data_IF_660859090012
#
_entry.id   IF_660859090012
#
_cell.length_a   1.000
_cell.length_b   1.000
_cell.length_c   1.000
_cell.angle_alpha   90.00
_cell.angle_beta   90.00
_cell.angle_gamma   90.00
#
_symmetry.space_group_name_H-M   'P 1'
#
loop_
_entity.id
_entity.type
_entity.pdbx_description
1 polymer ?
#
# COMPACT_ATOMS: atom_id res chain seq x y z
N UNK A 1 4.09 13.43 20.24
CA UNK A 1 3.05 12.33 21.29
C UNK A 1 4.02 12.33 22.31
N UNK A 2 3.14 12.82 23.64
CA UNK A 2 3.88 12.05 24.65
C UNK A 2 3.10 10.79 25.28
N UNK A 3 4.32 10.42 25.42
CA UNK A 3 3.76 8.38 26.45
C UNK A 3 4.85 8.30 27.91
N UNK A 4 4.20 7.43 28.94
CA UNK A 4 5.35 6.89 29.57
C UNK A 4 5.56 5.48 29.47
N UNK A 5 6.57 5.09 29.21
CA UNK A 5 7.33 3.88 28.73
C UNK A 5 7.94 3.24 30.31
N UNK A 6 7.63 2.02 30.19
CA UNK A 6 8.28 1.27 31.59
C UNK A 6 7.95 -0.68 31.24
N UNK A 7 8.51 -1.02 32.63
CA UNK A 7 8.70 -2.30 31.97
C UNK A 7 7.93 -3.06 33.75
N UNK A 8 7.13 -2.29 34.52
CA UNK A 8 6.46 -2.54 35.49
C UNK A 8 4.70 -2.24 34.79
N UNK A 9 4.02 -2.93 35.57
CA UNK A 9 2.57 -2.41 35.87
C UNK A 9 2.16 -1.00 36.58
N UNK A 10 2.95 -0.72 37.71
CA UNK A 10 3.34 0.58 38.02
C UNK A 10 3.25 1.92 37.28
N UNK A 11 4.28 2.03 35.90
CA UNK A 11 4.94 2.27 34.67
C UNK A 11 3.16 2.67 33.68
N UNK A 12 2.11 1.65 33.90
CA UNK A 12 1.15 1.89 33.15
C UNK A 12 0.01 2.93 34.09
N UNK A 13 0.25 2.24 35.05
CA UNK A 13 -0.87 2.99 36.02
C UNK A 13 -0.32 4.69 36.11
N UNK A 14 0.99 4.83 35.80
CA UNK A 14 1.62 6.35 36.26
C UNK A 14 0.95 6.89 34.74
N UNK A 15 1.09 6.49 33.96
CA UNK A 15 0.55 6.83 32.20
C UNK A 15 -0.87 6.79 32.33
N UNK A 16 -2.19 6.07 32.80
CA UNK A 16 -3.56 6.18 33.26
C UNK A 16 -3.72 7.63 33.91
N UNK A 17 -2.80 7.49 35.35
CA UNK A 17 -3.13 8.58 35.79
C UNK A 17 -2.54 10.31 35.48
N UNK A 18 -1.87 10.04 34.34
CA UNK A 18 -1.53 11.83 33.59
C UNK A 18 -2.02 11.54 32.45
N UNK A 19 -2.95 10.76 32.02
CA UNK A 19 -4.17 10.62 30.67
C UNK A 19 -3.02 10.50 29.71
N UNK A 20 -2.10 9.65 29.74
CA UNK A 20 -0.74 9.32 28.65
C UNK A 20 -1.07 8.04 28.16
N UNK A 21 -0.54 8.04 26.98
CA UNK A 21 -0.27 6.57 26.13
C UNK A 21 0.66 5.99 27.41
N UNK A 22 0.60 4.72 27.44
CA UNK A 22 1.66 3.91 28.33
C UNK A 22 1.94 2.68 27.43
N UNK A 23 3.00 2.61 27.76
CA UNK A 23 4.13 1.39 26.82
C UNK A 23 4.81 0.38 28.07
N UNK A 24 4.12 -0.62 28.00
CA UNK A 24 5.24 -1.99 28.81
C UNK A 24 6.39 -2.72 27.79
N UNK A 25 7.43 -2.21 28.52
CA UNK A 25 8.44 -3.09 27.48
C UNK A 25 8.76 -4.47 28.03
N UNK A 26 8.37 -5.68 27.15
CA UNK A 26 7.95 -6.72 27.31
C UNK A 26 7.02 -7.29 27.32
N UNK A 27 6.58 -8.84 26.58
CA UNK A 27 5.54 -9.11 26.15
C UNK A 27 4.76 -9.06 24.56
N UNK A 28 5.77 -8.82 23.64
CA UNK A 28 5.97 -8.66 22.79
C UNK A 28 5.76 -7.23 22.06
N UNK A 29 6.11 -6.34 22.97
CA UNK A 29 6.41 -4.75 22.98
C UNK A 29 7.25 -4.34 22.90
N UNK A 30 8.36 -3.71 21.61
CA UNK A 30 9.90 -3.77 21.07
C UNK A 30 10.13 -2.11 21.43
N UNK A 31 11.34 -1.79 21.29
CA UNK A 31 11.61 -0.24 21.70
C UNK A 31 11.23 0.59 19.76
N UNK A 32 11.08 -0.55 19.26
CA UNK A 32 10.88 0.10 17.81
C UNK A 32 9.28 0.56 17.62
N UNK A 33 8.46 -0.51 18.54
CA UNK A 33 6.91 -0.21 18.38
C UNK A 33 6.51 1.15 19.09
N UNK A 34 7.36 1.26 20.31
CA UNK A 34 7.63 2.46 21.15
C UNK A 34 8.05 3.67 20.02
N UNK A 35 9.21 3.63 20.04
CA UNK A 35 9.76 4.52 18.54
C UNK A 35 8.94 5.02 17.54
N UNK A 36 7.96 4.22 17.03
CA UNK A 36 7.34 3.96 15.61
C UNK A 36 5.57 4.57 16.36
N UNK A 37 5.40 4.71 17.89
CA UNK A 37 4.21 4.85 18.17
C UNK A 37 4.64 6.14 18.73
N UNK A 38 5.43 6.80 19.09
CA UNK A 38 6.14 8.20 19.75
C UNK A 38 6.62 9.02 19.02
N UNK A 39 7.11 8.46 17.71
CA UNK A 39 7.96 9.60 16.56
C UNK A 39 7.21 10.29 16.16
N UNK A 40 7.48 10.62 15.00
CA UNK A 40 6.72 11.90 13.81
C UNK A 40 5.48 10.58 13.42
N UNK A 41 3.98 11.76 13.61
CA UNK A 41 3.16 11.18 13.50
C UNK A 41 3.22 9.96 12.69
N UNK A 42 2.74 8.44 12.86
CA UNK A 42 2.54 6.99 12.56
C UNK A 42 1.88 7.36 11.14
N UNK A 43 1.92 6.85 9.91
CA UNK A 43 1.50 6.66 8.54
C UNK A 43 0.78 6.18 8.11
N UNK A 44 -0.27 5.91 9.07
CA UNK A 44 -1.22 4.49 9.48
C UNK A 44 -2.63 4.98 9.00
N UNK A 45 -3.05 4.46 8.30
CA UNK A 45 -4.51 4.70 7.90
C UNK A 45 -5.47 3.32 7.89
N UNK A 46 -6.62 3.31 7.98
CA UNK A 46 -7.93 2.59 8.07
C UNK A 46 -8.72 2.81 7.09
N UNK A 47 -9.51 2.11 5.86
CA UNK A 47 -10.10 2.60 4.98
C UNK A 47 -11.68 1.55 4.92
N UNK A 48 -12.69 1.65 5.51
CA UNK A 48 -13.98 0.76 5.35
C UNK A 48 -14.62 1.20 4.02
N UNK A 49 -14.97 0.10 3.49
CA UNK A 49 -15.94 0.96 1.93
C UNK A 49 -16.74 -0.01 2.27
N UNK A 50 -18.00 -0.18 1.79
CA UNK A 50 -19.21 -1.02 1.45
C UNK A 50 -19.89 -0.41 0.46
N UNK A 51 -20.56 -1.37 -0.52
CA UNK A 51 -21.75 -1.81 -1.46
C UNK A 51 -22.42 -2.36 -1.48
N UNK A 52 -22.67 -2.47 -1.98
CA UNK A 52 -24.05 -3.90 -1.97
C UNK A 52 -23.31 -5.54 -3.13
N UNK A 53 -22.01 -4.86 -3.75
CA UNK A 53 -21.01 -5.55 -4.37
C UNK A 53 -20.20 -6.03 -3.26
N UNK A 54 -19.78 -5.34 -2.50
CA UNK A 54 -18.42 -5.69 -1.78
C UNK A 54 -18.16 -4.73 -0.59
N UNK A 55 -17.75 -5.55 -0.02
CA UNK A 55 -17.56 -5.08 1.79
C UNK A 55 -15.98 -5.18 1.61
N UNK A 56 -15.21 -4.31 1.74
CA UNK A 56 -13.65 -4.37 2.23
C UNK A 56 -13.41 -3.32 3.06
N UNK A 57 -12.29 -3.73 3.95
CA UNK A 57 -11.45 -3.40 5.08
C UNK A 57 -9.93 -2.98 4.26
N UNK A 58 -9.30 -1.96 4.01
CA UNK A 58 -8.09 -1.66 4.09
C UNK A 58 -7.36 -0.93 5.33
N UNK A 59 -6.46 -1.42 5.69
CA UNK A 59 -5.20 -1.24 6.52
C UNK A 59 -3.59 -1.10 5.86
N UNK A 60 -3.04 0.19 6.15
CA UNK A 60 -1.58 0.51 5.51
C UNK A 60 -0.76 0.76 6.74
N UNK A 61 0.36 0.58 6.72
CA UNK A 61 1.73 1.44 7.95
C UNK A 61 2.71 1.71 6.50
N UNK A 62 2.89 2.67 6.69
CA UNK A 62 4.02 2.76 5.69
C UNK A 62 5.08 3.10 6.15
N UNK A 63 5.28 3.42 7.45
CA UNK A 63 6.70 3.03 8.71
C UNK A 63 7.17 1.41 8.91
N UNK A 64 6.53 0.79 8.59
CA UNK A 64 6.62 -0.61 9.25
C UNK A 64 6.23 -1.50 8.35
N UNK A 65 6.98 -3.15 7.49
CA UNK A 65 6.95 -4.27 7.41
C UNK A 65 6.18 -4.80 8.96
N UNK A 66 5.26 -5.81 8.28
CA UNK A 66 4.53 -7.31 8.72
C UNK A 66 4.04 -8.15 8.03
N UNK A 67 3.55 -9.41 8.37
CA UNK A 67 3.32 -10.50 7.28
C UNK A 67 2.21 -10.24 7.02
N UNK A 68 1.57 -9.64 5.50
CA UNK A 68 0.33 -9.45 5.17
C UNK A 68 -0.61 -10.06 5.65
N UNK A 69 -1.75 -9.27 5.61
CA UNK A 69 -3.05 -10.40 5.92
C UNK A 69 -3.63 -10.07 4.83
N UNK A 70 -3.99 -11.01 3.75
CA UNK A 70 -4.37 -10.30 2.27
C UNK A 70 -5.50 -11.75 2.31
N UNK A 71 -6.90 -11.03 1.81
CA UNK A 71 -8.29 -11.77 1.63
C UNK A 71 -8.87 -11.31 0.85
N UNK A 72 -8.98 -11.23 -0.13
CA UNK A 72 -9.56 -10.77 -1.45
C UNK A 72 -11.03 -11.64 -1.85
N UNK A 73 -10.44 -12.80 -1.95
CA UNK A 73 -11.00 -14.57 -2.48
C UNK A 73 -10.55 -14.16 -4.21
N UNK A 74 -9.84 -13.64 -4.64
CA UNK A 74 -8.93 -14.39 -5.51
C UNK A 74 -7.47 -14.51 -5.51
N UNK A 75 -7.27 -15.67 -5.51
CA UNK A 75 -5.78 -16.49 -4.78
C UNK A 75 -4.57 -15.58 -5.74
N UNK A 76 -4.79 -15.56 -6.69
CA UNK A 76 -3.85 -14.48 -7.80
C UNK A 76 -3.55 -13.57 -7.14
N UNK A 77 -4.75 -12.64 -6.93
CA UNK A 77 -4.76 -11.45 -6.87
C UNK A 77 -3.88 -10.82 -5.39
N UNK A 78 -4.52 -11.83 -4.33
CA UNK A 78 -3.77 -11.78 -2.55
C UNK A 78 -2.60 -11.85 -2.63
N UNK A 79 -1.80 -12.83 -3.55
CA UNK A 79 -0.28 -13.14 -3.95
C UNK A 79 -0.01 -11.54 -4.94
N UNK A 80 -0.52 -10.90 -5.32
CA UNK A 80 0.26 -9.83 -6.04
C UNK A 80 0.00 -8.46 -5.07
N UNK A 81 -1.08 -8.58 -4.09
CA UNK A 81 -1.14 -7.39 -2.55
C UNK A 81 0.19 -7.69 -1.92
N UNK A 82 0.29 -9.10 -1.75
CA UNK A 82 1.61 -9.59 -0.89
C UNK A 82 2.45 -9.28 -1.22
N UNK A 83 3.01 -9.03 -2.70
CA UNK A 83 4.45 -8.54 -3.33
C UNK A 83 4.13 -6.78 -2.95
N UNK A 84 3.36 -6.44 -2.98
CA UNK A 84 2.82 -5.02 -2.62
C UNK A 84 3.13 -4.93 -1.37
N UNK A 85 3.33 -5.31 -0.18
CA UNK A 85 3.71 -5.46 1.26
C UNK A 85 5.10 -5.40 1.10
N UNK A 86 5.48 -6.36 0.60
CA UNK A 86 6.73 -7.26 0.94
C UNK A 86 8.01 -6.44 0.50
N UNK A 87 7.88 -5.67 -1.09
CA UNK A 87 8.34 -5.26 -2.04
C UNK A 87 8.70 -3.69 -1.70
N UNK A 88 7.07 -3.07 -0.98
CA UNK A 88 7.07 -2.07 -1.02
C UNK A 88 7.74 -1.58 0.46
N UNK A 89 8.16 -2.56 1.69
CA UNK A 89 8.71 -2.52 3.27
C UNK A 89 7.38 -1.81 3.54
N UNK A 90 6.20 -2.19 3.22
CA UNK A 90 4.90 -1.21 4.31
C UNK A 90 4.29 -2.58 4.71
N UNK A 91 2.96 -2.15 5.61
CA UNK A 91 2.42 -3.30 6.15
C UNK A 91 1.05 -3.15 5.18
N UNK A 92 0.36 -3.75 4.93
CA UNK A 92 -0.93 -4.18 4.25
C UNK A 92 -1.61 -5.22 4.72
N UNK A 93 -2.74 -4.79 4.70
CA UNK A 93 -4.44 -5.66 5.42
C UNK A 93 -5.11 -5.37 4.82
N UNK A 94 -5.92 -6.24 3.65
CA UNK A 94 -7.07 -6.23 2.76
C UNK A 94 -7.82 -7.46 3.36
N UNK A 95 -8.84 -6.92 3.71
CA UNK A 95 -10.39 -7.79 3.62
C UNK A 95 -11.43 -7.73 2.60
N UNK A 96 -12.24 -8.36 1.76
CA UNK A 96 -12.62 -8.49 1.08
C UNK A 96 -14.33 -9.42 0.76
N UNK A 97 -15.02 -8.65 1.06
CA UNK A 97 -16.60 -9.74 0.77
C UNK A 97 -17.11 -9.40 -0.42
N UNK A 98 -17.07 -10.01 -1.80
CA UNK A 98 -17.13 -9.33 -2.68
C UNK A 98 -18.28 -9.97 -3.89
N UNK A 99 -18.88 -9.98 -4.50
CA UNK A 99 -19.77 -10.58 -5.55
C UNK A 99 -19.40 -11.40 -6.52
N UNK A 100 -18.02 -12.23 -6.40
CA UNK A 100 -17.30 -12.98 -7.60
C UNK A 100 -17.83 -13.96 -8.08
N UNK A 101 -19.40 -14.84 -8.09
CA UNK A 101 -20.03 -15.34 -8.82
C UNK A 101 -20.83 -14.44 -9.57
N UNK A 102 -20.56 -13.33 -9.98
CA UNK A 102 -20.90 -12.30 -11.11
C UNK A 102 -19.58 -12.58 -11.94
N UNK A 103 -18.64 -11.80 -11.50
CA UNK A 103 -17.32 -12.27 -11.65
C UNK A 103 -16.54 -11.19 -11.04
N UNK A 104 -15.00 -11.20 -11.31
CA UNK A 104 -14.14 -10.41 -10.16
C UNK A 104 -14.00 -9.46 -10.23
N UNK A 105 -14.34 -8.48 -11.07
CA UNK A 105 -14.53 -6.99 -11.71
C UNK A 105 -14.63 -6.44 -9.93
N UNK A 106 -16.08 -6.01 -9.62
CA UNK A 106 -16.03 -5.38 -8.83
C UNK A 106 -15.50 -5.42 -7.52
N UNK A 107 -14.69 -6.91 -7.11
CA UNK A 107 -13.53 -7.12 -6.22
C UNK A 107 -12.44 -6.57 -6.31
N UNK A 108 -11.96 -6.22 -7.76
CA UNK A 108 -10.40 -6.14 -8.10
C UNK A 108 -10.47 -4.43 -8.10
N UNK A 109 -11.91 -4.03 -8.68
CA UNK A 109 -11.79 -2.44 -8.53
C UNK A 109 -11.80 -1.86 -7.37
N UNK A 110 -12.76 -2.47 -6.54
CA UNK A 110 -13.05 -1.85 -5.20
C UNK A 110 -11.68 -1.79 -4.24
N UNK A 111 -11.17 -3.05 -4.12
CA UNK A 111 -9.95 -3.20 -3.56
C UNK A 111 -8.80 -2.24 -3.65
N UNK A 112 -8.97 -1.89 -5.11
CA UNK A 112 -8.19 -0.56 -5.88
C UNK A 112 -8.30 0.51 -5.13
N UNK A 113 -9.41 0.87 -5.21
CA UNK A 113 -10.01 2.18 -4.63
C UNK A 113 -10.12 2.48 -3.73
N UNK A 114 -10.21 1.46 -2.63
CA UNK A 114 -10.41 1.11 -0.92
C UNK A 114 -8.58 1.11 -0.71
N UNK A 115 -7.61 0.69 -1.13
CA UNK A 115 -6.08 0.20 -1.20
C UNK A 115 -5.87 1.42 -1.05
N UNK A 116 -5.95 2.44 -2.74
CA UNK A 116 -5.09 3.81 -2.68
C UNK A 116 -6.08 5.23 -1.75
N UNK A 117 -7.48 4.91 -1.23
CA UNK A 117 -7.49 5.66 -0.29
C UNK A 117 -6.51 5.59 1.07
N UNK A 118 -6.60 4.61 1.75
CA UNK A 118 -5.71 3.97 3.12
C UNK A 118 -4.05 4.76 2.42
N UNK A 119 -3.37 4.33 1.45
CA UNK A 119 -2.40 4.73 1.29
C UNK A 119 -1.93 6.47 0.82
N UNK A 120 -3.48 7.01 0.44
CA UNK A 120 -3.42 8.41 0.14
C UNK A 120 -3.48 9.30 1.59
N UNK A 121 -4.41 8.32 2.28
CA UNK A 121 -4.71 8.97 3.65
C UNK A 121 -3.57 8.60 4.66
N UNK A 122 -2.65 7.68 4.81
CA UNK A 122 -1.23 7.15 5.10
C UNK A 122 -0.43 8.59 4.74
N UNK A 123 -0.30 9.13 3.67
CA UNK A 123 0.49 9.72 3.11
C UNK A 123 0.46 11.20 3.88
N UNK A 124 -0.72 11.51 4.39
CA UNK A 124 -0.79 12.77 4.82
C UNK A 124 -0.70 14.28 3.89
N UNK A 125 0.22 15.32 4.64
CA UNK A 125 0.43 16.13 3.56
C UNK A 125 1.69 16.00 3.05
N UNK A 126 2.48 14.94 2.71
CA UNK A 126 3.43 14.64 1.55
C UNK A 126 5.00 15.31 2.22
N UNK A 127 4.94 15.93 2.85
CA UNK A 127 6.24 16.47 3.70
C UNK A 127 7.45 15.61 3.85
N UNK A 128 8.39 15.95 3.29
CA UNK A 128 9.69 14.90 3.25
C UNK A 128 9.80 14.06 2.90
N UNK A 129 8.88 13.39 2.06
CA UNK A 129 8.76 11.94 0.91
C UNK A 129 9.51 12.36 -0.44
N UNK A 130 10.09 11.36 -0.35
CA UNK A 130 11.22 10.98 -1.68
C UNK A 130 10.08 11.15 -3.36
N UNK A 131 8.99 11.17 -3.15
CA UNK A 131 8.01 11.79 -4.49
C UNK A 131 8.00 10.55 -5.38
N UNK A 132 9.27 10.42 -6.11
CA UNK A 132 9.22 9.95 -7.33
C UNK A 132 9.56 8.27 -6.89
N UNK A 133 9.99 7.54 -7.66
CA UNK A 133 10.54 6.25 -7.86
C UNK A 133 10.63 5.42 -9.11
N UNK A 134 11.18 4.08 -9.35
CA UNK A 134 11.66 4.15 -10.72
C UNK A 134 12.30 2.52 -10.42
N UNK A 135 12.15 1.33 -11.24
CA UNK A 135 12.63 0.05 -10.89
C UNK A 135 12.70 -0.35 -12.71
N UNK A 136 13.18 -1.87 -12.84
CA UNK A 136 13.43 -2.49 -13.46
C UNK A 136 14.07 -4.22 -13.46
N UNK A 137 14.30 -4.83 -14.44
CA UNK A 137 13.68 -6.27 -15.10
C UNK A 137 13.48 -6.94 -13.67
N UNK A 138 12.92 -8.21 -14.36
CA UNK A 138 12.82 -9.33 -13.43
C UNK A 138 12.70 -11.16 -14.50
N UNK A 139 13.30 -11.27 -14.26
CA UNK A 139 13.64 -13.17 -15.32
C UNK A 139 13.64 -12.64 -16.65
N UNK A 140 12.45 -13.14 -17.06
CA UNK A 140 12.19 -12.60 -19.04
C UNK A 140 11.15 -11.68 -19.04
N UNK A 141 10.44 -11.46 -18.11
CA UNK A 141 9.94 -9.93 -18.08
C UNK A 141 10.62 -8.40 -17.48
N UNK A 142 10.24 -7.60 -18.20
CA UNK A 142 10.66 -6.38 -18.19
C UNK A 142 9.35 -5.71 -17.35
N UNK A 143 9.58 -5.21 -16.28
CA UNK A 143 8.38 -4.30 -16.16
C UNK A 143 9.01 -3.17 -16.20
N UNK A 144 8.91 -1.65 -16.39
CA UNK A 144 9.13 -0.28 -16.35
C UNK A 144 8.15 0.28 -15.56
N UNK A 145 8.42 0.75 -14.69
CA UNK A 145 7.31 1.41 -13.92
C UNK A 145 7.76 2.74 -12.89
N UNK A 146 7.08 3.91 -13.33
CA UNK A 146 7.28 5.61 -12.12
C UNK A 146 5.83 5.86 -11.93
N UNK A 147 6.49 6.41 -10.92
CA UNK A 147 5.24 7.12 -10.12
C UNK A 147 5.68 8.42 -9.81
N UNK A 148 4.42 9.27 -9.62
CA UNK A 148 4.27 10.37 -8.97
C UNK A 148 3.61 10.75 -8.21
N UNK A 149 3.94 10.57 -6.72
CA UNK A 149 2.92 11.31 -5.74
C UNK A 149 2.24 12.79 -6.02
N UNK A 150 1.77 13.48 -7.05
CA UNK A 150 1.95 14.78 -6.96
C UNK A 150 0.12 15.05 -7.21
N UNK A 151 -0.19 14.32 -6.52
CA UNK A 151 -1.71 14.55 -5.97
C UNK A 151 -2.66 14.66 -7.53
N UNK A 152 -2.35 14.11 -8.69
CA UNK A 152 -3.49 14.32 -9.87
C UNK A 152 -3.18 12.76 -10.28
N UNK A 153 -4.24 11.88 -10.16
CA UNK A 153 -4.58 11.11 -11.08
C UNK A 153 -4.38 10.60 -12.22
N UNK A 154 -3.27 9.64 -12.90
CA UNK A 154 -3.13 9.50 -14.19
C UNK A 154 -2.56 8.26 -14.31
N UNK A 155 -3.06 7.25 -15.49
CA UNK A 155 -2.30 6.17 -15.52
C UNK A 155 -2.08 5.97 -17.85
N UNK A 156 -0.76 5.26 -17.12
CA UNK A 156 -0.24 5.26 -19.03
C UNK A 156 0.29 3.74 -18.47
N UNK A 157 -0.77 2.68 -18.92
CA UNK A 157 -0.60 1.18 -18.76
C UNK A 157 -0.61 0.49 -20.74
N UNK A 158 0.75 0.05 -21.00
CA UNK A 158 1.30 -0.94 -21.87
C UNK A 158 1.69 -2.19 -21.27
N UNK A 159 0.95 -2.77 -21.34
CA UNK A 159 1.22 -4.42 -21.63
C UNK A 159 0.41 -5.39 -22.76
N UNK A 160 0.66 -6.16 -23.26
CA UNK A 160 0.22 -7.21 -24.06
C UNK A 160 0.71 -8.81 -23.21
N UNK A 161 -0.28 -9.33 -22.74
CA UNK A 161 0.38 -10.60 -21.69
C UNK A 161 -0.53 -11.99 -22.11
N UNK A 162 -0.42 -11.65 -23.46
CA UNK A 162 -1.30 -12.99 -24.78
C UNK A 162 -1.98 -14.00 -24.37
N UNK A 163 -2.50 -14.00 -22.93
CA UNK A 163 -3.53 -14.80 -22.61
C UNK A 163 -4.81 -13.85 -21.55
N UNK A 164 -5.84 -14.36 -21.67
CA UNK A 164 -6.75 -13.41 -20.72
C UNK A 164 -7.43 -13.75 -19.01
N UNK A 165 -6.72 -15.23 -18.67
CA UNK A 165 -6.58 -14.88 -17.05
C UNK A 165 -5.29 -15.55 -16.72
N UNK A 166 -4.65 -15.19 -15.30
CA UNK A 166 -3.68 -15.71 -14.43
C UNK A 166 -4.60 -16.44 -13.37
N UNK A 167 -4.28 -17.55 -13.07
CA UNK A 167 -5.66 -18.01 -12.14
C UNK A 167 -6.74 -18.16 -12.26
N UNK A 168 -7.59 -17.28 -11.13
CA UNK A 168 -8.82 -16.35 -11.47
C UNK A 168 -8.81 -15.46 -11.64
N UNK A 169 -7.37 -14.65 -11.95
CA UNK A 169 -7.69 -13.28 -12.03
C UNK A 169 -7.63 -12.98 -13.92
N UNK A 170 -8.26 -12.20 -14.71
CA UNK A 170 -8.77 -11.54 -15.45
C UNK A 170 -7.11 -10.75 -16.23
N UNK A 171 -6.78 -10.93 -17.11
CA UNK A 171 -5.55 -9.93 -17.54
C UNK A 171 -5.58 -8.77 -17.41
N UNK A 172 -7.11 -8.51 -17.68
CA UNK A 172 -7.39 -6.98 -17.97
C UNK A 172 -7.61 -6.36 -16.79
N UNK A 173 -7.66 -7.05 -15.63
CA UNK A 173 -8.27 -6.43 -14.47
C UNK A 173 -7.01 -6.21 -13.59
N UNK A 174 -5.85 -6.40 -14.36
CA UNK A 174 -4.52 -6.00 -13.94
C UNK A 174 -4.57 -4.36 -14.19
N UNK A 175 -4.73 -3.91 -15.65
CA UNK A 175 -4.87 -2.26 -15.85
C UNK A 175 -5.86 -1.66 -14.82
N UNK A 176 -6.84 -1.95 -15.04
CA UNK A 176 -8.29 -2.09 -13.94
C UNK A 176 -7.56 -1.54 -12.83
N UNK A 177 -7.18 -2.76 -11.82
CA UNK A 177 -6.36 -2.16 -10.75
C UNK A 177 -5.62 -0.71 -10.73
N UNK A 178 -4.32 -0.81 -11.65
CA UNK A 178 -3.38 0.08 -11.34
C UNK A 178 -4.51 1.75 -11.89
N UNK A 179 -5.60 1.61 -12.67
CA UNK A 179 -6.31 2.61 -12.99
C UNK A 179 -7.55 3.03 -11.86
N UNK A 180 -8.00 2.44 -10.94
CA UNK A 180 -8.47 2.61 -9.95
C UNK A 180 -7.47 3.14 -8.42
N UNK A 181 -6.45 2.34 -8.44
CA UNK A 181 -5.71 2.99 -7.53
C UNK A 181 -4.68 4.25 -7.48
N UNK A 182 -4.91 4.82 -8.91
CA UNK A 182 -4.45 5.64 -9.53
C UNK A 182 -5.16 7.21 -8.70
N UNK A 183 -6.82 6.83 -8.92
CA UNK A 183 -7.46 7.76 -8.70
C UNK A 183 -7.92 8.16 -7.46
N UNK A 184 -8.06 7.31 -6.47
CA UNK A 184 -7.75 6.90 -5.42
C UNK A 184 -6.38 7.56 -4.27
N UNK A 185 -5.49 7.43 -5.07
CA UNK A 185 -4.00 7.52 -4.74
C UNK A 185 -4.23 9.11 -4.90
N UNK A 186 -4.53 9.26 -5.82
CA UNK A 186 -4.36 11.00 -6.40
C UNK A 186 -2.63 10.65 -6.76
N UNK A 187 -2.39 9.86 -7.64
CA UNK A 187 -0.74 9.93 -8.38
C UNK A 187 -1.00 9.46 -9.98
N UNK A 188 -0.01 9.81 -10.55
CA UNK A 188 0.46 9.40 -11.81
C UNK A 188 1.24 8.24 -11.38
N UNK A 189 0.76 6.81 -12.25
CA UNK A 189 1.66 5.85 -12.22
C UNK A 189 1.63 5.61 -13.84
N UNK A 190 2.72 5.42 -14.64
CA UNK A 190 3.76 4.90 -15.80
C UNK A 190 3.66 3.20 -15.55
N UNK A 191 3.29 2.78 -16.03
CA UNK A 191 3.66 0.66 -16.79
C UNK A 191 4.19 0.79 -18.11
N UNK A 192 5.05 0.11 -18.14
CA UNK A 192 5.15 -0.82 -19.26
C UNK A 192 5.62 -2.29 -19.15
N UNK A 193 5.15 -3.17 -19.94
CA UNK A 193 5.80 -4.78 -19.66
C UNK A 193 5.82 -4.98 -20.29
N UNK A 194 7.22 -5.93 -21.07
CA UNK A 194 7.41 -7.31 -21.91
C UNK A 194 8.10 -8.66 -21.20
N UNK A 195 7.65 -9.68 -21.88
CA UNK A 195 7.79 -10.65 -21.31
C UNK A 195 7.08 -11.78 -22.60
N UNK A 196 7.42 -12.82 -21.89
CA UNK A 196 6.77 -14.31 -22.83
C UNK A 196 5.83 -14.90 -21.32
N UNK A 197 5.65 -14.82 -20.35
CA UNK A 197 4.84 -15.36 -18.92
C UNK A 197 3.87 -14.34 -18.54
N UNK A 198 2.83 -14.18 -18.64
CA UNK A 198 1.85 -13.34 -18.21
C UNK A 198 1.51 -13.12 -16.49
N UNK A 199 2.26 -14.51 -15.68
CA UNK A 199 2.65 -14.47 -14.70
C UNK A 199 3.85 -13.18 -14.14
N UNK A 200 4.65 -13.81 -14.81
CA UNK A 200 5.87 -13.39 -14.38
C UNK A 200 5.91 -11.52 -14.68
N UNK A 201 4.99 -11.40 -16.12
CA UNK A 201 4.64 -9.95 -16.45
C UNK A 201 3.91 -9.07 -15.16
N UNK A 202 2.99 -9.88 -14.68
CA UNK A 202 1.81 -9.36 -13.66
C UNK A 202 2.80 -8.83 -12.17
N UNK A 203 3.72 -10.15 -12.19
CA UNK A 203 4.28 -9.88 -10.70
C UNK A 203 5.25 -9.20 -10.64
N UNK A 204 6.04 -8.99 -11.92
CA UNK A 204 7.23 -8.14 -12.34
C UNK A 204 6.25 -6.70 -12.05
N UNK A 205 5.63 -6.24 -12.56
CA UNK A 205 4.75 -4.66 -12.56
C UNK A 205 4.25 -4.64 -10.81
N UNK A 206 3.16 -5.69 -10.16
CA UNK A 206 3.87 -5.37 -8.72
C UNK A 206 4.90 -4.84 -7.82
N UNK A 207 5.94 -5.76 -8.38
CA UNK A 207 6.85 -5.80 -7.37
C UNK A 207 7.39 -4.02 -8.45
N UNK A 208 7.82 -3.65 -9.01
CA UNK A 208 8.15 -2.77 -9.82
C UNK A 208 7.56 -1.83 -8.77
N UNK A 209 5.90 -1.52 -8.72
CA UNK A 209 5.18 -0.60 -8.40
C UNK A 209 5.77 -0.57 -6.65
N UNK A 210 5.35 -1.70 -6.20
CA UNK A 210 5.96 -1.75 -5.25
C UNK A 210 7.28 -0.83 -4.27
N UNK A 211 8.23 -1.05 -5.30
CA UNK A 211 9.74 -0.41 -5.43
C UNK A 211 9.21 1.38 -5.19
N UNK A 212 8.51 0.80 -6.39
CA UNK A 212 8.72 2.97 -6.77
C UNK A 212 7.65 3.23 -5.42
N UNK A 213 6.47 3.13 -4.82
CA UNK A 213 5.95 3.43 -3.73
C UNK A 213 6.96 3.65 -2.48
N UNK A 214 7.99 2.58 -2.01
CA UNK A 214 8.71 2.72 -1.23
C UNK A 214 9.73 3.61 -1.48
N UNK A 215 10.42 3.89 -2.80
CA UNK A 215 11.13 5.42 -2.93
C UNK A 215 10.40 6.47 -2.58
N UNK A 216 9.22 6.52 -3.09
CA UNK A 216 8.47 7.96 -3.00
C UNK A 216 7.65 8.56 -2.08
N UNK A 217 7.58 6.74 -0.72
CA UNK A 217 7.66 7.25 0.53
C UNK A 217 8.28 7.35 1.63
N UNK A 218 9.69 7.51 1.07
CA UNK A 218 10.79 7.43 1.70
C UNK A 218 11.19 8.71 2.50
N UNK A 219 11.05 8.79 3.73
CA UNK A 219 11.12 10.17 4.77
C UNK A 219 13.05 10.28 4.11
N UNK A 220 12.94 11.81 3.26
CA UNK A 220 14.25 12.24 3.09
C UNK A 220 14.76 13.35 3.87
N UNK A 221 13.43 14.25 4.58
CA UNK A 221 13.46 15.29 4.95
C UNK A 221 12.49 16.13 5.62
N UNK A 222 12.13 17.61 5.81
CA UNK A 222 10.82 18.31 6.24
C UNK A 222 10.09 19.02 5.53
N UNK A 223 11.16 19.06 4.03
CA UNK A 223 10.52 20.46 3.53
C UNK A 223 9.55 19.44 2.17
N UNK A 224 8.91 20.61 2.07
CA UNK A 224 7.25 19.64 0.78
C UNK A 224 8.29 19.73 -0.44
N UNK A 225 8.30 19.03 -1.01
CA UNK A 225 8.96 18.19 -2.47
C UNK A 225 7.80 18.88 -3.90
N UNK A 226 7.91 20.30 -3.67
CA UNK A 226 6.82 20.91 -4.65
C UNK A 226 7.06 22.37 -4.41
N UNK A 227 7.66 23.27 -5.98
CA UNK A 227 7.77 23.95 -6.48
C UNK A 227 6.47 24.81 -6.25
N UNK A 228 5.13 24.74 -6.29
CA UNK A 228 3.97 25.08 -5.98
C UNK A 228 3.73 25.51 -4.90
N UNK A 229 4.11 24.63 -3.34
CA UNK A 229 3.53 24.95 -2.04
C UNK A 229 2.38 23.94 -1.72
N UNK A 230 1.91 23.28 -2.90
CA UNK A 230 1.19 22.11 -1.94
C UNK A 230 1.39 21.43 -2.89
N UNK A 231 0.90 19.96 -2.32
CA UNK A 231 0.55 18.54 -3.16
C UNK A 231 -0.52 18.14 -2.73
#
# INVERSE_FOLDING_TARGET
ASGVVGDRDTDLQLAENLGLKGFKIGDGVSWADIAHSLGRQPRQARVVRRTNETSIRAEVDLDRTQAPNISTGIGFFDHMLEQLSKHGGIAINVTCEGDLQVDEHHTVEDVALTLGDALRSALGDKRGIGRYGFVLPMDEAEAQVSLDLGGRPYLVFEADFGRDRVGELPTELVEHFFRSLSETLKAAIHVRVRGDNAHHMIESVFKGFARCLRQACAREGSDLPSTKGVL
#
